data_IF_664179765462
#
_entry.id   IF_664179765462
#
_cell.length_a   1.000
_cell.length_b   1.000
_cell.length_c   1.000
_cell.angle_alpha   90.00
_cell.angle_beta   90.00
_cell.angle_gamma   90.00
#
_symmetry.space_group_name_H-M   'P 1'
#
loop_
_entity.id
_entity.type
_entity.pdbx_description
1 polymer ?
#
# COMPACT_ATOMS: atom_id res chain seq x y z
N UNK A 1 59.63 22.89 -9.51
CA UNK A 1 60.13 21.90 -8.31
C UNK A 1 59.41 23.55 -6.93
N UNK A 2 57.64 22.82 -6.86
CA UNK A 2 57.68 23.26 -5.57
C UNK A 2 56.07 22.69 -5.67
N UNK A 3 55.79 21.21 -5.40
CA UNK A 3 54.43 20.94 -4.48
C UNK A 3 53.22 21.86 -3.53
N UNK A 4 52.10 22.14 -3.88
CA UNK A 4 51.71 22.38 -2.39
C UNK A 4 51.33 20.65 -1.71
N UNK A 5 51.19 21.03 -0.30
CA UNK A 5 50.87 19.94 0.35
C UNK A 5 49.34 19.88 0.58
N UNK A 6 49.02 18.70 0.55
CA UNK A 6 47.43 18.03 0.30
C UNK A 6 46.78 17.52 2.28
N UNK A 7 46.71 18.53 2.96
CA UNK A 7 46.25 18.06 4.38
C UNK A 7 44.89 17.31 4.50
N UNK A 8 44.84 16.09 4.20
CA UNK A 8 43.94 15.39 4.15
C UNK A 8 43.16 15.35 5.64
N UNK A 9 42.24 16.23 5.71
CA UNK A 9 41.28 15.64 7.52
C UNK A 9 41.12 14.45 7.43
N UNK A 10 40.98 14.07 8.87
CA UNK A 10 40.63 13.38 9.79
C UNK A 10 39.27 12.99 9.80
N UNK A 11 38.44 12.91 8.81
CA UNK A 11 36.73 12.54 10.15
C UNK A 11 36.85 11.61 11.08
N UNK A 12 36.49 12.07 12.01
CA UNK A 12 36.58 11.41 13.08
C UNK A 12 34.92 10.90 13.26
N UNK A 13 34.93 9.34 13.37
CA UNK A 13 34.18 8.71 13.29
C UNK A 13 33.58 8.84 14.68
N UNK A 14 32.17 9.74 14.63
CA UNK A 14 31.41 9.52 16.00
C UNK A 14 30.81 8.88 15.82
N UNK A 15 30.88 7.38 17.37
CA UNK A 15 30.05 7.18 17.73
C UNK A 15 28.99 7.19 17.85
N UNK A 16 27.52 6.51 17.75
CA UNK A 16 26.60 7.04 17.77
C UNK A 16 26.08 6.65 19.21
N UNK A 17 25.36 8.17 19.85
CA UNK A 17 24.94 8.02 21.13
C UNK A 17 24.81 6.81 22.49
N UNK A 18 24.62 6.29 22.93
CA UNK A 18 24.29 5.16 23.96
C UNK A 18 22.46 5.76 23.66
N UNK A 19 21.85 4.67 23.84
CA UNK A 19 20.79 5.12 23.90
C UNK A 19 20.42 4.53 25.42
N UNK A 20 19.79 5.55 26.30
CA UNK A 20 19.60 4.99 28.20
C UNK A 20 18.01 4.85 27.66
N UNK A 21 17.98 3.97 28.90
CA UNK A 21 16.72 3.32 29.00
C UNK A 21 15.65 4.51 29.64
N UNK A 22 14.50 4.61 28.82
CA UNK A 22 13.24 5.81 29.16
C UNK A 22 13.31 5.38 30.30
N UNK A 23 12.65 6.25 31.27
CA UNK A 23 12.21 6.55 32.81
C UNK A 23 10.35 7.19 32.51
N UNK A 24 9.87 6.30 32.99
CA UNK A 24 8.40 6.81 32.94
C UNK A 24 8.23 8.50 33.33
N UNK A 25 9.13 9.01 33.55
CA UNK A 25 8.91 10.54 33.32
C UNK A 25 9.38 10.87 32.28
N UNK A 26 10.53 10.57 31.72
CA UNK A 26 10.64 10.47 30.32
C UNK A 26 9.71 10.15 29.38
N UNK A 27 9.23 9.33 29.59
CA UNK A 27 7.81 9.05 28.57
C UNK A 27 6.59 9.95 28.56
N UNK A 28 6.72 10.50 29.76
CA UNK A 28 5.29 11.14 30.30
C UNK A 28 5.83 12.75 29.65
N UNK A 29 7.30 13.08 29.45
CA UNK A 29 7.63 14.06 28.57
C UNK A 29 7.60 14.11 27.25
N UNK A 30 7.83 13.13 26.74
CA UNK A 30 7.49 12.84 25.85
C UNK A 30 6.02 12.74 24.75
N UNK A 31 4.91 12.54 25.83
CA UNK A 31 3.61 12.14 25.85
C UNK A 31 2.72 13.97 25.52
N UNK A 32 3.65 14.44 26.56
CA UNK A 32 3.40 16.19 26.65
C UNK A 32 4.13 16.52 25.34
N UNK A 33 5.15 16.61 24.89
CA UNK A 33 5.57 17.20 23.57
C UNK A 33 4.73 17.06 22.54
N UNK A 34 4.16 15.76 22.45
CA UNK A 34 3.25 15.30 21.44
C UNK A 34 1.72 16.40 20.99
N UNK A 35 1.69 16.94 22.25
CA UNK A 35 0.33 18.12 22.63
C UNK A 35 0.68 19.67 21.85
N UNK A 36 2.08 20.06 21.87
CA UNK A 36 2.06 21.21 21.49
C UNK A 36 3.41 21.07 19.85
N UNK A 37 3.24 20.14 19.49
CA UNK A 37 4.09 20.42 17.54
C UNK A 37 3.18 21.50 16.94
N UNK A 38 4.13 22.21 16.60
CA UNK A 38 4.14 23.53 15.70
C UNK A 38 4.32 22.90 14.24
N UNK A 39 3.29 22.62 13.69
CA UNK A 39 2.85 21.87 12.52
C UNK A 39 2.56 23.06 11.81
N UNK A 40 2.98 24.17 11.68
CA UNK A 40 2.52 25.28 10.44
C UNK A 40 3.16 24.98 9.13
N UNK A 41 2.08 24.90 7.53
CA UNK A 41 2.66 24.30 6.71
C UNK A 41 3.06 25.80 5.99
N UNK A 42 3.13 27.05 6.71
CA UNK A 42 3.59 28.23 5.41
C UNK A 42 4.88 28.42 6.51
N UNK A 43 5.50 28.03 7.09
CA UNK A 43 7.01 28.03 7.79
C UNK A 43 8.00 27.18 7.10
N UNK A 44 7.34 26.19 6.21
CA UNK A 44 7.93 24.97 5.33
C UNK A 44 9.72 25.24 5.19
N UNK A 45 10.88 25.64 5.88
CA UNK A 45 12.08 25.52 5.15
C UNK A 45 12.63 24.05 5.01
N UNK A 46 11.99 22.82 5.26
CA UNK A 46 12.25 21.62 5.58
C UNK A 46 11.42 21.19 7.14
N UNK A 47 12.34 19.69 7.45
CA UNK A 47 11.75 19.06 8.08
C UNK A 47 12.14 19.57 9.43
N UNK A 48 11.10 19.68 10.55
CA UNK A 48 11.24 20.40 11.75
C UNK A 48 11.16 19.30 13.02
N UNK A 49 11.95 19.90 14.26
CA UNK A 49 11.43 18.91 15.43
C UNK A 49 10.38 18.05 15.39
N UNK A 50 9.45 18.91 15.14
CA UNK A 50 7.51 19.00 15.71
C UNK A 50 7.39 17.92 14.01
N UNK A 51 7.83 18.29 13.15
CA UNK A 51 7.22 17.16 12.44
C UNK A 51 7.57 15.71 11.93
N UNK A 52 9.33 15.79 12.58
CA UNK A 52 9.83 14.59 12.87
C UNK A 52 9.28 14.01 14.24
N UNK A 53 8.35 14.69 15.23
CA UNK A 53 7.75 13.86 16.40
C UNK A 53 6.11 13.51 15.94
N UNK A 54 5.20 14.69 15.12
CA UNK A 54 4.31 14.15 14.38
C UNK A 54 3.94 12.54 13.49
N UNK A 55 5.44 12.33 12.80
CA UNK A 55 5.49 10.98 12.58
C UNK A 55 5.44 9.54 13.41
N UNK A 56 6.03 9.54 14.19
CA UNK A 56 6.18 8.52 15.24
C UNK A 56 5.22 8.05 16.13
N UNK A 57 4.12 9.39 16.39
CA UNK A 57 3.02 9.25 16.53
C UNK A 57 1.94 8.62 16.00
N UNK A 58 2.10 8.93 14.45
CA UNK A 58 1.22 8.44 13.81
C UNK A 58 1.31 6.78 13.66
N UNK A 59 2.43 6.45 13.66
CA UNK A 59 3.22 5.26 13.67
C UNK A 59 3.10 4.26 14.76
N UNK A 60 2.97 5.20 15.69
CA UNK A 60 2.16 4.10 17.36
C UNK A 60 0.68 3.76 16.91
N UNK A 61 -0.10 5.25 16.36
CA UNK A 61 -1.10 4.70 16.17
C UNK A 61 -1.80 3.74 15.11
N UNK A 62 -0.72 3.62 13.70
CA UNK A 62 -0.93 2.07 13.48
C UNK A 62 -0.25 0.98 13.73
N UNK A 63 0.58 0.77 14.66
CA UNK A 63 0.97 -0.39 15.55
C UNK A 63 0.06 -0.54 16.36
N UNK A 64 -0.89 0.44 17.24
CA UNK A 64 -1.70 0.07 17.87
C UNK A 64 -3.24 -0.48 17.07
N UNK A 65 -3.50 -0.27 16.06
CA UNK A 65 -4.34 -0.83 15.20
C UNK A 65 -3.71 -2.34 14.69
N UNK A 66 -2.84 -2.28 14.45
CA UNK A 66 -2.14 -3.94 13.92
C UNK A 66 -2.33 -4.35 15.50
N UNK A 67 -2.23 -4.35 16.42
CA UNK A 67 -2.36 -5.17 18.06
C UNK A 67 -4.04 -5.54 18.28
N UNK A 68 -4.82 -4.50 18.12
CA UNK A 68 -6.08 -4.59 18.00
C UNK A 68 -6.40 -5.27 16.86
N UNK A 69 -6.50 -5.52 15.67
CA UNK A 69 -6.86 -6.26 14.70
C UNK A 69 -6.46 -7.73 15.09
N UNK A 70 -4.94 -7.91 15.15
CA UNK A 70 -4.22 -9.59 15.64
C UNK A 70 -5.45 -9.46 16.94
N UNK A 71 -5.42 -9.09 17.82
CA UNK A 71 -6.01 -9.78 19.19
C UNK A 71 -8.11 -9.51 18.77
N UNK A 72 -8.62 -9.53 17.78
CA UNK A 72 -9.60 -9.42 17.32
C UNK A 72 -10.06 -10.60 17.03
N UNK A 73 -10.52 -11.67 18.38
CA UNK A 73 -11.54 -12.46 18.23
C UNK A 73 -12.44 -12.91 16.95
N UNK A 74 -12.04 -13.81 15.97
CA UNK A 74 -13.06 -14.24 15.04
C UNK A 74 -13.62 -13.56 13.85
N UNK A 75 -12.73 -12.15 13.92
CA UNK A 75 -12.88 -11.52 12.87
C UNK A 75 -12.23 -12.49 11.36
N UNK A 76 -13.68 -12.30 10.58
CA UNK A 76 -13.71 -13.34 9.35
C UNK A 76 -13.44 -14.55 10.04
N UNK A 77 -13.64 -14.90 10.79
CA UNK A 77 -14.51 -16.47 11.11
C UNK A 77 -12.88 -16.94 11.35
N UNK A 78 -11.76 -16.35 11.81
CA UNK A 78 -10.46 -16.54 11.86
C UNK A 78 -10.24 -16.74 13.58
N UNK A 79 -10.92 -17.95 14.43
CA UNK A 79 -11.16 -17.74 15.97
C UNK A 79 -9.34 -18.15 16.42
N UNK A 80 -9.32 -17.26 17.56
CA UNK A 80 -8.24 -17.83 18.35
C UNK A 80 -8.49 -19.35 19.15
N UNK A 81 -9.46 -20.35 19.17
CA UNK A 81 -9.93 -21.28 19.62
C UNK A 81 -9.15 -22.84 18.51
N UNK A 82 -8.81 -21.92 17.46
CA UNK A 82 -8.19 -22.70 16.48
C UNK A 82 -6.87 -23.43 16.66
N UNK A 83 -6.24 -22.59 17.72
CA UNK A 83 -4.70 -22.65 18.23
C UNK A 83 -4.50 -24.41 19.39
N UNK A 84 -5.76 -23.95 20.20
CA UNK A 84 -5.96 -24.60 21.24
C UNK A 84 -6.60 -26.33 21.13
N UNK A 85 -7.19 -26.15 20.04
CA UNK A 85 -8.06 -27.76 19.23
C UNK A 85 -7.06 -27.96 17.98
N UNK A 86 -6.12 -27.82 18.08
CA UNK A 86 -5.00 -28.63 17.23
C UNK A 86 -4.62 -29.85 17.41
N UNK A 87 -4.70 -31.22 16.74
CA UNK A 87 -4.87 -32.17 17.23
C UNK A 87 -3.38 -32.61 18.24
N UNK A 88 -3.88 -32.75 19.30
CA UNK A 88 -3.08 -33.15 20.43
C UNK A 88 -1.17 -33.49 20.17
N UNK A 89 -1.71 -35.11 18.82
CA UNK A 89 0.14 -35.95 18.08
C UNK A 89 0.51 -34.34 17.46
N UNK A 90 0.41 -33.48 17.04
CA UNK A 90 1.31 -32.46 16.63
C UNK A 90 1.58 -31.35 17.96
N UNK A 91 0.76 -31.54 18.83
CA UNK A 91 0.79 -30.73 19.80
C UNK A 91 2.10 -31.09 20.95
N UNK A 92 2.97 -31.86 21.16
CA UNK A 92 3.76 -31.78 21.91
C UNK A 92 5.17 -31.65 21.48
N UNK A 93 5.35 -30.20 21.58
CA UNK A 93 6.45 -29.50 21.45
C UNK A 93 6.09 -28.17 22.22
N UNK A 94 6.87 -27.54 23.26
CA UNK A 94 6.50 -26.50 24.06
C UNK A 94 6.50 -25.24 22.71
N UNK A 95 5.98 -24.81 22.11
CA UNK A 95 5.68 -23.58 20.97
C UNK A 95 4.85 -23.37 20.04
N UNK A 96 4.38 -24.73 19.87
CA UNK A 96 3.35 -24.85 18.34
C UNK A 96 2.12 -24.20 18.71
N UNK A 97 1.10 -24.03 19.70
CA UNK A 97 0.47 -23.47 20.32
C UNK A 97 0.02 -22.09 19.59
N UNK A 98 1.27 -21.24 20.72
CA UNK A 98 1.78 -19.94 20.52
C UNK A 98 1.94 -19.95 18.63
N UNK A 99 2.85 -20.50 17.85
CA UNK A 99 3.35 -20.27 16.58
C UNK A 99 1.74 -20.36 16.07
N UNK A 100 1.14 -20.99 16.35
CA UNK A 100 -0.30 -21.26 15.23
C UNK A 100 -1.21 -19.82 15.94
N UNK A 101 -1.34 -19.48 16.97
CA UNK A 101 -1.98 -18.02 17.68
C UNK A 101 -0.82 -17.12 16.60
N UNK A 102 -0.09 -17.30 16.03
CA UNK A 102 1.07 -15.63 15.72
C UNK A 102 0.23 -15.91 14.44
N UNK A 103 0.35 -16.90 13.39
CA UNK A 103 -0.08 -17.16 12.37
C UNK A 103 -1.55 -16.90 11.88
N UNK A 104 -2.49 -16.77 12.83
CA UNK A 104 -3.74 -16.63 13.07
C UNK A 104 -4.24 -14.88 13.39
N UNK A 105 -3.16 -14.65 13.55
CA UNK A 105 -3.13 -13.23 14.42
C UNK A 105 -2.64 -12.56 13.00
N UNK A 106 -1.13 -12.90 12.60
CA UNK A 106 -0.70 -12.82 10.87
C UNK A 106 -1.77 -12.45 10.31
N UNK A 107 -2.47 -13.61 9.99
CA UNK A 107 -3.66 -13.99 9.25
C UNK A 107 -4.59 -13.01 8.96
N UNK A 108 -5.38 -12.42 10.32
CA UNK A 108 -6.41 -11.38 10.24
C UNK A 108 -5.47 -10.02 10.08
N UNK A 109 -4.32 -9.51 10.31
CA UNK A 109 -3.91 -8.25 9.96
C UNK A 109 -3.51 -8.66 8.37
N UNK A 110 -3.52 -9.67 7.73
CA UNK A 110 -2.66 -10.06 6.28
C UNK A 110 -4.16 -9.42 5.48
N UNK A 111 -5.80 -10.09 6.18
CA UNK A 111 -6.77 -9.61 6.00
C UNK A 111 -7.06 -8.18 5.47
N UNK A 112 -6.63 -7.76 6.65
CA UNK A 112 -6.95 -6.48 7.22
C UNK A 112 -6.37 -5.20 6.26
N UNK A 113 -4.99 -5.23 5.91
CA UNK A 113 -4.67 -4.35 5.03
C UNK A 113 -5.04 -4.62 4.08
N UNK A 114 -4.78 -5.89 3.12
CA UNK A 114 -5.50 -5.86 1.82
C UNK A 114 -6.78 -5.47 1.76
N UNK A 115 -7.88 -5.72 2.70
CA UNK A 115 -9.04 -4.46 2.40
C UNK A 115 -9.02 -3.08 2.96
N UNK A 116 -7.86 -2.68 3.41
CA UNK A 116 -7.56 -1.32 3.95
C UNK A 116 -6.88 -0.79 2.66
N UNK A 117 -6.16 -1.74 1.52
CA UNK A 117 -5.65 -1.24 -0.01
C UNK A 117 -7.03 -0.85 -0.72
N UNK A 118 -8.14 -1.58 -0.73
CA UNK A 118 -9.57 -1.53 -1.56
C UNK A 118 -10.15 -0.12 -1.35
N UNK A 119 -10.34 0.08 -0.02
CA UNK A 119 -10.74 1.11 0.60
C UNK A 119 -9.67 2.71 0.24
N UNK A 120 -8.62 2.21 0.46
CA UNK A 120 -7.73 3.52 -0.25
C UNK A 120 -7.85 3.51 -1.89
N UNK A 121 -8.20 2.52 -2.65
CA UNK A 121 -8.19 2.93 -4.23
C UNK A 121 -9.80 3.44 -4.12
N UNK A 122 -10.56 3.12 -3.59
CA UNK A 122 -12.02 3.87 -3.33
C UNK A 122 -11.96 5.09 -2.90
N UNK A 123 -11.19 5.81 -2.05
CA UNK A 123 -11.57 6.76 -1.05
C UNK A 123 -9.95 7.69 -2.34
N UNK A 124 -9.11 7.05 -2.68
CA UNK A 124 -8.23 7.76 -3.99
C UNK A 124 -9.36 8.25 -5.17
N UNK A 125 -10.25 7.15 -5.65
CA UNK A 125 -11.07 7.41 -7.04
C UNK A 125 -12.04 8.46 -6.89
N UNK A 126 -12.13 8.90 -5.31
CA UNK A 126 -13.73 9.75 -5.14
C UNK A 126 -13.17 10.98 -5.00
N UNK A 127 -12.00 11.49 -5.25
CA UNK A 127 -11.66 12.81 -5.73
C UNK A 127 -11.67 12.67 -7.39
N UNK A 128 -11.89 14.02 -7.86
CA UNK A 128 -12.55 14.33 -9.19
C UNK A 128 -10.82 14.56 -10.37
N UNK A 129 -10.74 13.33 -11.02
CA UNK A 129 -9.42 13.59 -11.44
C UNK A 129 -9.70 14.33 -13.28
N UNK A 130 -8.51 15.07 -13.09
CA UNK A 130 -7.99 15.84 -14.24
C UNK A 130 -6.71 15.01 -14.94
N UNK A 131 -7.65 13.63 -15.62
CA UNK A 131 -6.59 12.01 -16.34
C UNK A 131 -4.83 13.24 -17.31
N UNK A 132 -4.20 13.12 -17.14
CA UNK A 132 -3.16 13.41 -17.33
C UNK A 132 -3.36 12.63 -19.50
N UNK A 133 -3.32 13.85 -20.24
CA UNK A 133 -2.57 13.32 -21.51
C UNK A 133 -1.83 13.03 -21.78
N UNK A 134 -1.47 12.41 -23.46
CA UNK A 134 0.26 12.14 -23.80
C UNK A 134 0.23 13.08 -24.57
N UNK A 135 -0.64 14.17 -25.26
CA UNK A 135 -0.34 15.49 -25.87
C UNK A 135 0.06 16.96 -24.77
N UNK A 136 -0.37 16.52 -23.40
CA UNK A 136 0.07 17.22 -22.48
C UNK A 136 1.92 17.10 -22.21
N UNK A 137 1.93 16.07 -22.45
CA UNK A 137 3.63 15.62 -22.29
C UNK A 137 4.23 16.29 -23.38
N UNK A 138 4.13 17.02 -24.50
CA UNK A 138 4.45 16.65 -25.53
C UNK A 138 5.28 18.62 -25.53
N UNK A 139 6.67 18.96 -26.34
CA UNK A 139 6.93 20.31 -26.21
C UNK A 139 6.14 20.62 -27.22
N UNK A 140 5.35 20.03 -28.07
CA UNK A 140 4.48 20.94 -28.74
C UNK A 140 2.79 21.54 -28.08
N UNK A 141 3.12 20.87 -26.25
CA UNK A 141 1.72 21.32 -25.92
C UNK A 141 1.73 22.81 -25.50
N UNK A 142 0.39 23.12 -25.28
CA UNK A 142 0.03 24.90 -25.40
C UNK A 142 -0.03 24.82 -23.67
N UNK A 143 0.22 23.55 -23.02
CA UNK A 143 0.34 23.98 -21.41
C UNK A 143 1.28 23.56 -20.85
N UNK A 144 2.01 24.41 -19.93
CA UNK A 144 3.21 23.85 -19.31
C UNK A 144 2.67 22.76 -17.80
N UNK A 145 1.23 22.73 -17.74
CA UNK A 145 0.45 21.94 -16.41
C UNK A 145 1.25 20.14 -15.68
N UNK A 146 1.93 19.77 -16.84
CA UNK A 146 3.07 18.53 -16.92
C UNK A 146 4.02 18.89 -16.73
N UNK A 147 4.56 20.09 -16.89
CA UNK A 147 5.99 20.17 -16.64
C UNK A 147 6.27 21.34 -15.36
N UNK A 148 5.23 22.06 -15.26
CA UNK A 148 5.03 22.72 -13.86
C UNK A 148 4.26 21.91 -12.42
N UNK A 149 3.82 21.07 -12.74
CA UNK A 149 3.36 20.03 -11.38
C UNK A 149 3.25 20.04 -10.29
N UNK A 150 4.93 19.95 -9.73
CA UNK A 150 5.43 20.23 -9.08
C UNK A 150 5.69 21.47 -8.22
N UNK A 151 5.29 22.27 -8.78
CA UNK A 151 5.57 23.87 -8.92
C UNK A 151 4.50 24.46 -8.25
N UNK A 152 2.95 23.74 -7.75
CA UNK A 152 1.61 24.17 -7.52
C UNK A 152 1.86 24.80 -6.36
N UNK A 153 1.61 26.03 -6.18
CA UNK A 153 0.90 26.87 -4.98
C UNK A 153 -0.36 26.56 -4.00
N UNK A 154 -0.98 25.81 -5.09
CA UNK A 154 -2.35 25.36 -4.13
C UNK A 154 -2.49 24.05 -3.80
N UNK A 155 -2.69 23.83 -2.05
CA UNK A 155 -2.61 22.76 -1.22
C UNK A 155 -3.85 22.48 -1.30
N UNK A 156 -4.34 21.31 -1.43
CA UNK A 156 -5.54 20.88 -0.84
C UNK A 156 -5.36 20.99 0.59
N UNK A 157 -6.52 21.66 1.07
CA UNK A 157 -7.31 22.36 2.23
C UNK A 157 -7.47 20.72 2.97
N UNK A 158 -6.78 20.35 4.25
CA UNK A 158 -7.03 19.49 5.07
C UNK A 158 -8.18 20.23 5.98
N UNK A 159 -9.18 19.15 6.56
CA UNK A 159 -9.97 19.75 7.74
C UNK A 159 -10.39 18.06 8.90
N UNK A 160 -10.46 18.60 10.08
CA UNK A 160 -10.89 16.91 10.55
C UNK A 160 -11.97 16.45 10.11
N UNK A 161 -12.84 17.26 9.24
CA UNK A 161 -14.01 16.31 8.75
C UNK A 161 -13.90 15.44 7.36
N UNK A 162 -12.63 15.81 6.84
CA UNK A 162 -12.39 14.91 5.29
C UNK A 162 -11.13 13.90 5.31
N UNK A 163 -10.78 13.97 6.68
CA UNK A 163 -9.70 12.86 7.16
C UNK A 163 -9.98 11.23 6.76
N UNK A 164 -9.55 10.93 6.04
CA UNK A 164 -9.93 9.17 5.57
C UNK A 164 -9.81 8.42 7.22
N UNK A 165 -10.14 7.30 7.12
CA UNK A 165 -10.04 6.30 8.06
C UNK A 165 -8.66 5.92 8.88
N UNK A 166 -8.15 5.66 9.87
CA UNK A 166 -6.77 5.41 9.92
C UNK A 166 -6.24 3.73 9.05
N UNK A 167 -7.20 3.23 8.89
CA UNK A 167 -6.23 2.42 7.69
C UNK A 167 -5.86 2.52 6.35
N UNK A 168 -6.99 3.49 6.09
CA UNK A 168 -6.50 3.93 5.00
C UNK A 168 -5.89 4.89 4.10
N UNK A 169 -5.34 5.67 5.98
CA UNK A 169 -4.00 7.13 6.17
C UNK A 169 -2.84 5.71 6.36
N UNK A 170 -2.94 4.71 6.60
CA UNK A 170 -1.92 3.79 6.53
C UNK A 170 -1.76 3.48 5.04
N UNK A 171 -2.50 2.96 4.18
CA UNK A 171 -1.69 3.17 3.26
C UNK A 171 -1.77 4.17 1.82
N UNK A 172 -2.02 4.96 2.68
CA UNK A 172 -1.54 6.20 2.03
C UNK A 172 0.05 6.61 2.07
N UNK A 173 0.09 6.71 3.67
CA UNK A 173 1.32 6.75 4.61
C UNK A 173 2.35 6.29 3.56
N UNK A 174 2.22 4.23 3.33
CA UNK A 174 3.03 3.70 3.18
C UNK A 174 3.25 3.82 1.32
N UNK A 175 2.10 4.36 0.39
CA UNK A 175 2.26 5.09 -1.07
C UNK A 175 3.16 6.77 -0.72
N UNK A 176 2.79 7.10 0.01
CA UNK A 176 4.27 8.56 -0.11
C UNK A 176 5.17 7.92 0.12
N UNK A 177 5.69 6.28 0.80
CA UNK A 177 7.04 6.00 0.97
C UNK A 177 7.93 5.36 -0.48
N UNK A 178 7.17 5.60 -1.32
CA UNK A 178 7.30 5.52 -2.90
C UNK A 178 7.20 6.89 -3.43
N UNK A 179 8.07 7.85 -3.45
CA UNK A 179 7.45 9.43 -4.10
C UNK A 179 7.47 9.14 -5.16
N UNK A 180 8.20 8.32 -6.35
CA UNK A 180 8.09 8.58 -7.67
C UNK A 180 7.43 7.42 -8.07
N UNK A 181 6.43 7.06 -7.10
CA UNK A 181 5.13 6.18 -7.63
C UNK A 181 4.42 7.15 -7.35
N UNK A 182 4.38 7.88 -6.28
CA UNK A 182 3.20 9.01 -6.06
C UNK A 182 2.74 9.84 -6.60
N UNK A 183 4.09 10.28 -6.45
CA UNK A 183 4.36 11.37 -7.73
C UNK A 183 3.49 11.23 -9.23
N UNK A 184 3.77 10.20 -9.85
CA UNK A 184 3.36 9.43 -10.94
C UNK A 184 1.82 9.25 -10.95
N UNK A 185 1.49 8.66 -9.96
CA UNK A 185 0.03 8.80 -9.64
C UNK A 185 -0.98 9.77 -10.08
N UNK A 186 -0.13 10.55 -8.62
CA UNK A 186 -0.86 11.98 -8.86
C UNK A 186 -0.91 12.55 -10.06
N UNK A 187 0.25 13.03 -10.88
CA UNK A 187 0.58 13.76 -12.12
C UNK A 187 -0.78 12.81 -13.15
N UNK A 188 -0.88 11.52 -12.74
CA UNK A 188 -1.57 10.90 -13.95
C UNK A 188 -3.39 11.03 -13.85
N UNK A 189 -3.51 11.26 -12.27
CA UNK A 189 -4.76 11.29 -11.48
C UNK A 189 -5.19 13.16 -11.78
N UNK A 190 -4.64 13.97 -12.08
CA UNK A 190 -4.20 15.51 -12.02
C UNK A 190 -4.25 15.93 -10.21
N UNK A 191 -3.78 15.06 -9.48
CA UNK A 191 -3.67 15.19 -7.81
C UNK A 191 -2.50 16.62 -7.69
N UNK A 192 -2.26 17.17 -8.25
CA UNK A 192 -1.78 17.93 -7.84
C UNK A 192 -1.44 18.77 -6.57
N UNK A 193 -2.92 18.83 -6.64
CA UNK A 193 -3.01 20.15 -4.88
C UNK A 193 -2.11 18.85 -3.66
N UNK A 194 -3.37 17.66 -4.13
CA UNK A 194 -2.72 16.57 -2.71
C UNK A 194 -1.21 16.23 -3.02
N UNK A 195 -0.45 16.24 -4.03
CA UNK A 195 0.96 15.87 -4.05
C UNK A 195 1.48 17.18 -3.12
N UNK A 196 0.91 18.40 -3.40
CA UNK A 196 1.70 19.63 -2.66
C UNK A 196 1.36 19.84 -1.63
N UNK A 197 0.38 19.39 -1.32
CA UNK A 197 -0.32 19.34 0.56
C UNK A 197 0.47 18.23 1.47
N UNK A 198 1.12 17.31 0.67
CA UNK A 198 1.77 16.26 1.47
C UNK A 198 0.63 15.62 2.79
N UNK A 199 0.99 14.87 3.40
CA UNK A 199 0.34 14.32 4.36
C UNK A 199 -0.04 15.53 5.58
N UNK A 200 -1.58 15.41 5.64
CA UNK A 200 -2.11 16.76 6.81
C UNK A 200 -1.29 16.56 8.21
N UNK A 201 0.03 16.81 8.60
CA UNK A 201 0.21 16.18 9.88
C UNK A 201 -0.59 16.88 10.83
N UNK A 202 -0.57 18.96 10.91
CA UNK A 202 -1.80 19.27 12.04
C UNK A 202 -2.48 18.34 12.15
N UNK A 203 -3.57 18.74 10.88
CA UNK A 203 -4.49 17.73 11.44
C UNK A 203 -4.80 16.32 11.91
N UNK A 204 -4.04 15.51 11.73
CA UNK A 204 -3.81 13.81 12.73
C UNK A 204 -3.01 14.51 13.58
N UNK A 205 -2.54 15.28 13.92
CA UNK A 205 -2.08 15.27 15.27
C UNK A 205 -3.54 15.56 16.10
N UNK A 206 -4.07 16.58 15.82
CA UNK A 206 -4.87 17.17 16.49
C UNK A 206 -5.81 16.14 16.81
N UNK A 207 -6.08 15.02 16.25
CA UNK A 207 -6.98 13.72 15.98
C UNK A 207 -6.37 12.64 16.89
N UNK A 208 -5.40 12.47 16.70
CA UNK A 208 -4.91 11.13 17.93
C UNK A 208 -4.27 12.02 19.25
N UNK A 209 -5.20 10.85 20.12
CA UNK A 209 -4.60 11.38 21.56
C UNK A 209 -3.41 11.00 21.92
N UNK A 210 -2.69 10.92 23.33
CA UNK A 210 -1.57 10.67 23.44
C UNK A 210 -1.93 9.00 23.84
N UNK A 211 -3.27 7.97 23.98
CA UNK A 211 -2.91 6.52 24.00
C UNK A 211 -2.79 6.70 22.62
N UNK A 212 -2.82 7.15 21.70
CA UNK A 212 -2.56 7.30 19.86
C UNK A 212 -4.37 6.52 19.59
N UNK A 213 -5.12 6.77 20.09
CA UNK A 213 -6.19 6.83 19.32
C UNK A 213 -6.65 7.08 18.63
N UNK A 214 -6.71 7.18 17.55
CA UNK A 214 -7.45 8.00 15.88
C UNK A 214 -8.90 8.18 16.34
N UNK A 215 -9.51 9.56 16.79
CA UNK A 215 -10.91 9.66 16.88
C UNK A 215 -10.91 11.13 16.25
N UNK A 216 -11.91 10.62 15.32
CA UNK A 216 -12.92 11.52 14.75
C UNK A 216 -14.43 12.15 14.60
N UNK A 217 -14.81 13.08 14.62
CA UNK A 217 -16.33 13.47 14.52
C UNK A 217 -17.02 12.63 14.25
N UNK A 218 -18.19 12.56 14.28
CA UNK A 218 -19.32 11.43 13.20
C UNK A 218 -19.39 12.16 11.66
N UNK A 219 -19.51 13.26 11.63
CA UNK A 219 -19.58 14.12 10.55
C UNK A 219 -18.52 13.60 9.20
N UNK A 220 -16.72 13.42 9.99
CA UNK A 220 -16.09 12.99 9.43
C UNK A 220 -16.25 11.58 8.57
N UNK A 221 -17.05 11.02 9.32
CA UNK A 221 -17.35 8.98 9.51
C UNK A 221 -18.40 9.11 7.84
N UNK A 222 -19.32 9.96 8.13
CA UNK A 222 -20.02 10.29 6.84
C UNK A 222 -20.07 10.58 5.99
N UNK A 223 -19.34 11.71 5.93
CA UNK A 223 -18.52 12.08 4.50
C UNK A 223 -18.08 11.00 4.21
N UNK A 224 -16.83 9.78 4.33
CA UNK A 224 -16.02 9.12 4.09
C UNK A 224 -16.95 7.87 3.65
N UNK A 225 -18.00 7.68 4.01
CA UNK A 225 -18.87 6.79 3.55
C UNK A 225 -19.74 7.08 2.66
N UNK A 226 -20.52 8.26 2.56
CA UNK A 226 -21.00 8.85 1.50
C UNK A 226 -20.28 8.75 0.14
N UNK A 227 -18.74 9.53 0.35
CA UNK A 227 -17.97 9.59 -0.45
C UNK A 227 -17.60 8.36 -1.17
N UNK A 228 -17.15 7.37 -0.81
CA UNK A 228 -16.45 5.78 -1.04
C UNK A 228 -17.70 5.18 -1.14
N UNK A 229 -18.78 4.72 -0.66
CA UNK A 229 -19.16 3.66 0.15
C UNK A 229 -18.87 2.87 0.61
N UNK A 230 -17.75 3.16 1.41
CA UNK A 230 -17.28 2.02 2.63
C UNK A 230 -17.49 2.42 3.40
N UNK A 231 -17.82 1.58 4.96
CA UNK A 231 -18.32 1.75 5.88
C UNK A 231 -16.86 2.34 6.57
N UNK A 232 -17.12 3.66 7.74
CA UNK A 232 -16.46 3.69 8.43
C UNK A 232 -14.99 3.14 8.79
N UNK A 233 -15.37 1.69 9.44
CA UNK A 233 -14.96 0.79 10.48
C UNK A 233 -14.23 -0.27 8.81
N UNK A 234 -13.26 -0.43 8.94
CA UNK A 234 -12.94 -1.66 7.81
C UNK A 234 -13.83 -2.96 8.27
N UNK A 235 -13.56 -3.65 9.38
CA UNK A 235 -14.52 -4.28 9.83
C UNK A 235 -15.92 -4.87 9.58
N UNK A 236 -16.99 -3.31 9.43
CA UNK A 236 -18.02 -3.25 8.91
C UNK A 236 -18.48 -3.29 7.70
N UNK A 237 -17.41 -3.18 6.68
CA UNK A 237 -17.15 -3.70 5.20
C UNK A 237 -18.00 -5.08 4.97
N UNK A 238 -18.77 -5.72 4.21
CA UNK A 238 -19.06 -6.24 3.23
C UNK A 238 -18.17 -7.50 2.95
N UNK A 239 -18.59 -8.82 3.77
CA UNK A 239 -17.31 -10.06 3.79
C UNK A 239 -17.10 -10.70 2.33
N UNK A 240 -17.18 -10.06 1.02
CA UNK A 240 -17.38 -10.05 -0.22
C UNK A 240 -17.15 -8.68 -0.68
N UNK A 241 -15.73 -8.93 -1.75
CA UNK A 241 -15.65 -8.26 -2.91
C UNK A 241 -16.00 -8.43 -4.50
N UNK A 242 -16.69 -7.09 -4.73
CA UNK A 242 -17.26 -7.20 -6.32
C UNK A 242 -16.71 -7.33 -7.44
N UNK A 243 -15.98 -8.24 -8.22
CA UNK A 243 -15.32 -8.48 -9.13
C UNK A 243 -15.83 -9.02 -10.42
N UNK A 244 -15.53 -8.39 -11.64
CA UNK A 244 -15.69 -8.86 -13.36
C UNK A 244 -14.88 -9.60 -13.82
N UNK A 245 -15.33 -11.11 -13.91
CA UNK A 245 -15.00 -12.02 -14.89
C UNK A 245 -14.01 -11.61 -15.74
N UNK A 246 -12.57 -11.93 -16.29
CA UNK A 246 -11.96 -11.05 -16.83
C UNK A 246 -12.22 -12.04 -18.23
N UNK A 247 -13.15 -12.91 -18.42
CA UNK A 247 -13.21 -13.31 -19.38
C UNK A 247 -14.51 -13.34 -20.24
N UNK A 248 -15.85 -13.45 -19.43
CA UNK A 248 -17.14 -12.69 -19.76
C UNK A 248 -17.98 -11.24 -19.08
N UNK A 249 -16.76 -10.70 -18.60
CA UNK A 249 -16.94 -9.20 -17.76
C UNK A 249 -18.53 -9.42 -16.54
N UNK A 250 -19.15 -10.91 -16.37
CA UNK A 250 -20.20 -10.91 -15.18
C UNK A 250 -19.39 -10.57 -13.76
N UNK A 251 -20.31 -10.23 -13.19
CA UNK A 251 -19.66 -9.19 -11.57
C UNK A 251 -20.22 -10.98 -11.10
N UNK A 252 -19.49 -11.17 -10.14
CA UNK A 252 -19.18 -12.60 -9.03
C UNK A 252 -18.80 -11.62 -7.66
N UNK A 253 -19.41 -12.16 -6.71
CA UNK A 253 -18.96 -11.40 -5.49
C UNK A 253 -18.09 -12.90 -4.51
N UNK A 254 -16.82 -12.36 -4.37
CA UNK A 254 -16.02 -13.14 -3.82
C UNK A 254 -15.66 -12.87 -2.68
N UNK A 255 -15.69 -13.59 -1.40
CA UNK A 255 -15.09 -13.60 -0.60
C UNK A 255 -13.39 -12.86 -0.25
N UNK A 256 -13.51 -12.06 0.83
CA UNK A 256 -12.07 -11.29 1.15
C UNK A 256 -11.19 -13.14 2.04
N UNK A 257 -12.05 -13.90 2.25
CA UNK A 257 -10.96 -14.99 2.68
C UNK A 257 -11.59 -16.21 2.89
N UNK A 258 -11.18 -17.49 2.17
CA UNK A 258 -11.64 -18.53 2.51
C UNK A 258 -10.68 -19.62 4.31
N UNK A 259 -10.44 -18.55 4.37
CA UNK A 259 -9.64 -19.24 6.12
C UNK A 259 -10.61 -19.17 6.62
N UNK A 260 -11.50 -18.45 6.85
CA UNK A 260 -12.73 -18.83 7.79
C UNK A 260 -13.53 -19.90 7.94
N UNK A 261 -14.04 -20.11 9.10
CA UNK A 261 -14.60 -20.91 9.80
C UNK A 261 -15.37 -20.38 10.81
N UNK A 262 -16.99 -21.00 10.56
CA UNK A 262 -17.65 -20.47 11.94
C UNK A 262 -17.34 -21.40 13.40
N UNK A 263 -17.30 -20.55 14.62
CA UNK A 263 -16.64 -21.41 15.56
C UNK A 263 -17.42 -23.04 16.23
N UNK A 264 -18.43 -22.74 15.65
CA UNK A 264 -18.95 -23.86 16.23
C UNK A 264 -19.17 -25.40 15.17
N UNK A 265 -18.44 -24.69 13.78
CA UNK A 265 -18.49 -25.38 12.59
C UNK A 265 -17.24 -27.39 13.36
N UNK A 266 -18.05 -28.21 12.65
CA UNK A 266 -16.96 -29.23 13.00
C UNK A 266 -16.29 -30.22 12.41
N UNK A 267 -16.70 -29.45 10.84
CA UNK A 267 -16.43 -29.96 9.57
C UNK A 267 -14.49 -29.65 9.57
N UNK A 268 -13.76 -30.30 8.87
CA UNK A 268 -12.10 -29.89 8.19
C UNK A 268 -11.88 -28.79 8.30
N UNK A 269 -10.89 -28.54 9.28
CA UNK A 269 -10.80 -26.87 9.44
C UNK A 269 -9.54 -26.04 8.43
N UNK A 270 -9.93 -25.53 7.58
CA UNK A 270 -9.32 -24.53 6.36
C UNK A 270 -8.26 -24.74 7.35
N UNK A 271 -7.09 -24.46 6.06
CA UNK A 271 -5.47 -23.64 6.16
C UNK A 271 -5.68 -22.62 6.72
N UNK A 272 -4.50 -21.95 6.69
CA UNK A 272 -4.30 -20.59 6.56
C UNK A 272 -3.57 -19.99 4.93
N UNK A 273 -3.41 -20.94 3.95
CA UNK A 273 -3.70 -20.61 2.73
C UNK A 273 -5.30 -20.75 1.82
N UNK A 274 -5.52 -19.49 1.26
CA UNK A 274 -7.04 -19.44 1.26
C UNK A 274 -6.84 -19.01 -0.51
N UNK A 275 -8.17 -18.30 -0.75
CA UNK A 275 -8.47 -18.43 -2.29
C UNK A 275 -9.06 -17.31 -2.41
N UNK A 276 -9.58 -16.78 -1.41
CA UNK A 276 -10.66 -15.57 -1.43
C UNK A 276 -9.25 -14.39 -2.01
N UNK A 277 -10.02 -12.85 -2.26
CA UNK A 277 -9.81 -11.94 -2.51
C UNK A 277 -8.31 -11.26 -1.91
N UNK A 278 -8.30 -11.67 -0.63
CA UNK A 278 -7.20 -10.91 0.33
C UNK A 278 -6.73 -11.95 0.56
N UNK A 279 -6.68 -13.36 -0.20
CA UNK A 279 -5.51 -14.17 0.44
C UNK A 279 -4.53 -14.37 -0.68
N UNK A 280 -3.15 -15.04 -0.50
CA UNK A 280 -2.00 -15.06 -1.03
C UNK A 280 -2.13 -15.92 -2.48
N UNK A 281 -3.07 -16.63 -2.53
CA UNK A 281 -3.64 -17.85 -3.50
C UNK A 281 -5.02 -17.49 -4.15
N UNK A 282 -4.84 -15.91 -4.15
CA UNK A 282 -6.38 -15.68 -5.18
C UNK A 282 -6.51 -16.51 -6.16
N UNK A 283 -7.94 -17.60 -6.03
CA UNK A 283 -8.50 -17.86 -7.28
C UNK A 283 -10.04 -17.62 -7.18
N UNK A 284 -11.01 -17.11 -8.08
CA UNK A 284 -12.11 -17.64 -7.91
C UNK A 284 -12.37 -18.11 -9.68
N UNK A 285 -13.97 -19.11 -8.87
CA UNK A 285 -14.85 -19.80 -10.77
C UNK A 285 -15.63 -18.91 -10.83
N UNK A 286 -15.62 -18.10 -12.25
CA UNK A 286 -16.88 -17.51 -12.36
C UNK A 286 -18.19 -18.64 -12.66
N UNK A 287 -18.69 -17.43 -11.90
CA UNK A 287 -20.50 -18.62 -12.02
C UNK A 287 -21.24 -18.60 -13.07
N UNK A 288 -21.04 -17.96 -14.30
CA UNK A 288 -21.70 -17.55 -15.40
C UNK A 288 -20.98 -18.92 -16.71
N UNK A 289 -19.56 -18.32 -17.05
CA UNK A 289 -18.36 -19.05 -17.86
C UNK A 289 -17.85 -19.85 -17.13
N UNK A 290 -17.74 -20.40 -16.11
CA UNK A 290 -17.05 -21.33 -15.20
C UNK A 290 -15.56 -20.91 -15.49
N UNK A 291 -15.07 -20.28 -15.89
CA UNK A 291 -13.75 -19.71 -16.17
C UNK A 291 -12.77 -19.32 -14.95
N UNK A 292 -11.37 -19.57 -14.64
CA UNK A 292 -11.10 -19.39 -13.19
C UNK A 292 -9.98 -18.00 -13.78
N UNK A 293 -10.57 -16.85 -12.70
CA UNK A 293 -10.14 -15.84 -12.36
C UNK A 293 -8.91 -15.59 -11.43
N UNK A 294 -7.60 -15.35 -11.39
CA UNK A 294 -6.36 -15.84 -10.69
C UNK A 294 -6.08 -14.08 -10.78
N UNK A 295 -4.82 -13.88 -9.78
CA UNK A 295 -3.82 -12.62 -9.64
C UNK A 295 -3.72 -12.50 -11.32
N UNK A 296 -3.09 -13.65 -11.89
CA UNK A 296 -2.03 -13.34 -13.14
C UNK A 296 -3.17 -13.09 -13.93
N UNK A 297 -4.75 -13.50 -13.82
CA UNK A 297 -5.56 -12.88 -15.07
C UNK A 297 -6.04 -11.20 -14.89
N UNK A 298 -5.66 -11.40 -13.57
CA UNK A 298 -6.67 -9.86 -13.31
C UNK A 298 -5.14 -8.77 -13.45
N UNK A 299 -3.95 -9.01 -13.55
CA UNK A 299 -3.32 -8.17 -13.39
C UNK A 299 -3.04 -8.27 -15.67
N UNK A 300 -3.41 -9.04 -16.39
CA UNK A 300 -3.28 -8.91 -17.69
C UNK A 300 -4.41 -8.05 -18.19
N UNK A 301 -6.23 -8.29 -17.12
CA UNK A 301 -6.72 -7.21 -17.27
C UNK A 301 -6.97 -6.16 -17.22
N UNK A 302 -5.60 -5.84 -15.96
CA UNK A 302 -5.41 -4.06 -15.67
C UNK A 302 -4.52 -3.84 -17.09
N UNK A 303 -3.60 -4.28 -17.36
CA UNK A 303 -2.88 -4.26 -18.81
C UNK A 303 -3.81 -3.89 -19.76
N UNK A 304 -4.69 -4.64 -20.30
CA UNK A 304 -5.37 -4.69 -21.45
C UNK A 304 -6.40 -3.22 -21.14
N UNK A 305 -6.88 -3.03 -20.22
CA UNK A 305 -7.78 -1.65 -19.77
C UNK A 305 -6.92 0.02 -19.60
N UNK A 306 -5.72 -0.29 -19.52
CA UNK A 306 -4.40 0.76 -19.14
C UNK A 306 -4.26 0.93 -21.10
N UNK A 307 -4.01 -0.29 -21.96
CA UNK A 307 -3.52 -0.31 -23.18
C UNK A 307 -4.53 0.62 -24.03
N UNK A 308 -5.96 -0.05 -23.36
CA UNK A 308 -7.61 0.72 -23.69
C UNK A 308 -7.84 1.93 -24.01
N UNK A 309 -7.31 2.83 -22.47
CA UNK A 309 -7.87 3.82 -22.02
C UNK A 309 -6.16 4.54 -23.18
N UNK A 310 -5.00 4.24 -22.95
CA UNK A 310 -4.15 4.82 -24.22
C UNK A 310 -4.39 5.21 -25.18
N UNK A 311 -5.18 4.24 -25.91
CA UNK A 311 -5.82 3.92 -27.42
C UNK A 311 -6.83 4.92 -27.42
N UNK A 312 -7.86 5.18 -27.12
CA UNK A 312 -9.53 5.94 -27.00
C UNK A 312 -9.05 6.86 -26.42
N UNK A 313 -8.78 7.31 -25.38
CA UNK A 313 -8.39 8.86 -24.48
C UNK A 313 -6.88 9.09 -24.37
N UNK A 314 -6.00 8.61 -25.29
CA UNK A 314 -5.08 9.28 -25.10
C UNK A 314 -3.98 9.50 -23.45
N UNK A 315 -4.42 8.43 -22.59
CA UNK A 315 -3.80 8.67 -21.17
C UNK A 315 -2.59 7.92 -21.27
N UNK A 316 -1.32 8.07 -21.18
CA UNK A 316 -0.61 7.73 -20.71
C UNK A 316 -0.18 6.37 -20.11
N UNK A 317 0.54 5.15 -20.59
CA UNK A 317 0.63 3.90 -19.46
C UNK A 317 1.34 4.63 -18.14
N UNK A 318 0.83 3.91 -16.93
CA UNK A 318 1.84 3.57 -15.98
C UNK A 318 3.44 3.67 -16.33
N UNK A 319 4.23 3.65 -15.32
CA UNK A 319 5.83 3.90 -16.26
C UNK A 319 6.81 4.91 -16.89
N UNK A 320 5.43 5.35 -17.87
CA UNK A 320 5.74 5.85 -19.11
C UNK A 320 6.10 7.84 -19.01
N UNK A 321 5.50 8.46 -17.38
CA UNK A 321 4.90 9.71 -17.05
C UNK A 321 6.46 10.29 -16.73
N UNK A 322 7.40 10.32 -16.05
CA UNK A 322 8.27 10.19 -15.31
C UNK A 322 9.80 9.86 -16.26
N UNK A 323 10.19 10.95 -16.05
CA UNK A 323 11.97 10.67 -17.00
C UNK A 323 12.34 9.46 -15.88
N UNK A 324 13.39 8.88 -16.79
CA UNK A 324 13.82 7.58 -16.46
C UNK A 324 15.06 7.64 -15.33
N UNK A 325 15.58 8.77 -15.60
CA UNK A 325 17.36 9.04 -14.96
C UNK A 325 16.76 9.85 -13.77
N UNK A 326 15.62 11.12 -13.56
CA UNK A 326 15.78 11.75 -12.66
C UNK A 326 14.06 11.38 -11.68
N UNK A 327 13.32 11.38 -12.33
CA UNK A 327 12.13 10.96 -11.62
C UNK A 327 11.46 12.17 -11.77
N UNK A 328 11.67 13.02 -12.73
CA UNK A 328 10.99 14.43 -12.94
C UNK A 328 9.81 14.45 -14.29
N UNK A 329 8.69 15.57 -14.03
CA UNK A 329 7.94 15.57 -15.25
C UNK A 329 8.80 16.48 -16.31
N UNK A 330 9.59 15.46 -17.50
CA UNK A 330 9.73 16.58 -18.45
C UNK A 330 9.33 16.59 -19.81
N UNK A 331 9.22 17.77 -20.84
CA UNK A 331 8.71 17.57 -21.96
C UNK A 331 9.32 16.87 -22.91
N UNK A 332 8.43 16.22 -23.84
CA UNK A 332 8.78 14.92 -24.74
C UNK A 332 8.57 15.70 -25.88
N UNK A 333 9.74 14.72 -26.63
CA UNK A 333 9.51 14.80 -28.11
C UNK A 333 8.85 14.25 -28.93
N UNK A 334 8.22 14.11 -29.88
CA UNK A 334 6.87 12.84 -30.15
C UNK A 334 7.69 11.39 -30.26
N UNK A 335 9.22 11.58 -30.39
CA UNK A 335 9.85 10.49 -30.92
C UNK A 335 10.72 9.52 -29.78
N UNK A 336 10.37 10.64 -28.37
CA UNK A 336 11.19 10.33 -27.03
C UNK A 336 11.06 8.69 -26.85
N UNK A 337 12.23 8.25 -26.46
CA UNK A 337 12.16 7.01 -25.56
C UNK A 337 11.26 6.19 -24.50
N UNK A 338 10.88 7.64 -23.86
CA UNK A 338 9.76 7.60 -22.84
C UNK A 338 8.67 7.50 -23.24
N UNK A 339 8.11 7.50 -24.22
CA UNK A 339 6.64 7.40 -25.00
C UNK A 339 7.21 6.36 -26.28
N UNK A 340 7.79 5.54 -26.02
CA UNK A 340 8.30 4.50 -27.33
C UNK A 340 7.02 3.43 -26.62
N UNK A 341 7.02 2.64 -25.12
CA UNK A 341 6.16 1.79 -25.02
C UNK A 341 5.20 2.16 -25.19
N UNK A 342 4.29 3.26 -25.26
CA UNK A 342 2.97 3.84 -25.30
C UNK A 342 2.82 3.77 -27.02
N UNK A 343 3.60 3.84 -28.11
CA UNK A 343 3.50 4.23 -29.25
C UNK A 343 3.59 2.40 -29.61
N UNK A 344 4.59 1.99 -29.12
CA UNK A 344 4.66 0.16 -29.00
C UNK A 344 3.13 -0.99 -29.06
N UNK A 345 2.47 -0.20 -27.45
CA UNK A 345 1.57 -1.13 -27.85
C UNK A 345 -0.20 -0.46 -28.74
N UNK A 346 0.06 0.78 -29.13
CA UNK A 346 -0.57 1.61 -30.23
C UNK A 346 -0.73 0.61 -31.45
N UNK A 347 0.47 -0.39 -31.93
CA UNK A 347 0.77 -1.02 -33.25
C UNK A 347 -0.06 -2.23 -33.46
N UNK A 348 -0.85 -2.62 -32.77
CA UNK A 348 -1.39 -3.98 -32.33
C UNK A 348 -1.40 -5.10 -31.46
N UNK A 349 -0.97 -4.83 -30.29
CA UNK A 349 -0.44 -5.70 -29.62
C UNK A 349 -1.68 -5.78 -28.62
N UNK A 350 -2.80 -4.86 -28.71
CA UNK A 350 -4.24 -5.37 -28.14
C UNK A 350 -4.78 -6.54 -28.55
N UNK A 351 -4.92 -6.71 -29.61
CA UNK A 351 -5.71 -7.45 -30.46
C UNK A 351 -5.49 -8.90 -29.94
N UNK A 352 -3.42 -8.79 -30.41
CA UNK A 352 -3.28 -10.71 -29.41
C UNK A 352 -3.94 -10.74 -28.58
N UNK A 353 -3.55 -10.10 -27.35
CA UNK A 353 -4.19 -9.77 -25.87
C UNK A 353 -5.89 -10.38 -25.40
N UNK A 354 -6.37 -8.99 -26.35
CA UNK A 354 -7.79 -9.64 -25.84
C UNK A 354 -8.33 -11.25 -26.40
N UNK A 355 -7.47 -11.79 -27.84
CA UNK A 355 -7.76 -12.78 -27.88
C UNK A 355 -7.49 -14.30 -27.01
N UNK A 356 -6.36 -13.82 -26.37
CA UNK A 356 -6.12 -14.94 -25.59
C UNK A 356 -7.13 -14.79 -23.99
N UNK A 357 -7.69 -14.09 -23.83
CA UNK A 357 -8.48 -14.02 -22.38
C UNK A 357 -10.58 -13.88 -23.15
N UNK A 358 -10.24 -14.59 -24.08
CA UNK A 358 -11.83 -15.47 -24.60
C UNK A 358 -12.12 -16.57 -23.68
N UNK A 359 -13.79 -16.14 -23.35
CA UNK A 359 -13.61 -17.90 -22.43
C UNK A 359 -13.47 -19.04 -23.40
N UNK A 360 -12.87 -20.06 -22.62
CA UNK A 360 -13.08 -21.27 -23.67
C UNK A 360 -11.32 -21.85 -23.89
N UNK A 361 -10.12 -20.47 -24.01
CA UNK A 361 -9.12 -20.84 -23.90
C UNK A 361 -8.30 -21.76 -23.47
N UNK A 362 -8.02 -22.93 -23.42
CA UNK A 362 -7.21 -23.83 -22.48
C UNK A 362 -6.00 -23.62 -22.40
N UNK A 363 -4.99 -22.31 -22.37
CA UNK A 363 -4.34 -21.71 -22.12
C UNK A 363 -3.48 -21.57 -21.17
N UNK A 364 -3.39 -21.57 -20.30
CA UNK A 364 -2.73 -21.17 -19.03
C UNK A 364 -1.69 -20.14 -19.41
N UNK A 365 -1.51 -18.84 -19.15
CA UNK A 365 -0.06 -18.45 -19.25
C UNK A 365 1.16 -19.21 -18.47
N UNK A 366 1.80 -19.66 -19.17
CA UNK A 366 2.88 -20.64 -18.94
C UNK A 366 3.80 -18.80 -18.57
N UNK A 367 4.44 -19.03 -17.41
CA UNK A 367 5.91 -17.75 -17.48
C UNK A 367 7.31 -18.92 -17.74
N UNK A 368 7.32 -19.17 -19.09
CA UNK A 368 8.68 -19.17 -19.01
C UNK A 368 9.12 -18.25 -19.89
N UNK A 369 9.58 -17.14 -18.74
CA UNK A 369 10.55 -15.81 -19.01
C UNK A 369 11.20 -15.90 -17.32
N UNK A 370 11.70 -17.02 -17.02
CA UNK A 370 11.96 -16.92 -16.06
C UNK A 370 13.34 -17.66 -15.52
N UNK A 371 13.45 -17.96 -16.61
CA UNK A 371 14.73 -19.30 -16.44
C UNK A 371 15.89 -19.45 -17.08
N UNK A 372 16.24 -17.66 -16.01
CA UNK A 372 17.51 -17.53 -16.76
C UNK A 372 18.54 -16.25 -15.54
N UNK A 373 18.26 -16.37 -14.49
CA UNK A 373 18.94 -15.81 -13.65
C UNK A 373 19.58 -16.80 -12.20
N UNK A 374 20.17 -16.21 -11.85
CA UNK A 374 21.44 -17.08 -10.87
C UNK A 374 20.44 -17.52 -9.51
N UNK A 375 20.98 -18.44 -8.34
CA UNK A 375 20.31 -18.90 -7.57
C UNK A 375 20.91 -17.76 -6.57
N UNK A 376 21.71 -17.02 -6.60
CA UNK A 376 22.09 -16.34 -5.45
C UNK A 376 21.25 -15.00 -4.77
N UNK A 377 20.25 -15.17 -5.22
CA UNK A 377 19.54 -13.72 -4.50
C UNK A 377 19.05 -14.04 -3.59
N UNK A 378 18.75 -15.76 -3.22
CA UNK A 378 18.32 -15.80 -1.72
C UNK A 378 18.79 -16.20 -0.79
N UNK A 379 19.89 -15.46 -0.07
CA UNK A 379 21.11 -15.43 0.94
C UNK A 379 20.73 -14.37 1.47
N UNK A 380 19.69 -13.47 1.41
CA UNK A 380 19.43 -12.29 1.93
C UNK A 380 18.30 -11.89 3.31
N UNK A 381 17.79 -13.16 4.24
CA UNK A 381 16.84 -13.78 4.84
C UNK A 381 17.36 -14.69 5.55
N UNK A 382 18.42 -14.84 6.18
CA UNK A 382 18.98 -15.26 7.23
C UNK A 382 18.84 -14.52 8.46
N UNK A 383 18.14 -14.34 9.66
CA UNK A 383 18.44 -13.58 11.07
C UNK A 383 19.07 -14.47 11.57
N UNK A 384 20.11 -14.62 11.89
CA UNK A 384 21.27 -15.40 13.18
C UNK A 384 20.40 -15.39 14.31
N UNK A 385 20.51 -16.73 14.64
CA UNK A 385 19.88 -16.92 16.26
C UNK A 385 20.98 -17.20 16.86
N UNK A 386 21.06 -16.49 18.18
CA UNK A 386 21.73 -16.16 19.19
C UNK A 386 22.86 -17.21 19.18
N UNK A 387 23.94 -17.24 19.75
CA UNK A 387 24.70 -17.82 21.33
C UNK A 387 25.31 -16.91 22.01
N UNK A 388 24.81 -16.56 23.05
CA UNK A 388 25.77 -16.23 24.45
C UNK A 388 25.06 -17.18 25.14
N UNK A 389 26.06 -17.95 25.00
CA UNK A 389 26.16 -18.79 26.54
C UNK A 389 27.05 -17.88 27.62
N UNK A 390 26.76 -18.16 28.92
CA UNK A 390 27.41 -17.46 30.27
C UNK A 390 28.02 -19.09 30.47
N UNK A 391 28.99 -18.77 30.89
CA UNK A 391 29.83 -19.52 32.32
C UNK A 391 30.68 -18.21 32.52
N UNK A 392 30.49 -17.79 33.95
CA UNK A 392 31.07 -18.33 34.97
C UNK A 392 32.28 -19.23 35.39
N UNK A 393 33.41 -18.29 35.91
CA UNK A 393 34.06 -18.59 36.78
C UNK A 393 34.40 -16.95 37.14
#
# INVERSE_FOLDING_TARGET
MAQPSSQRGESASAVPPAYENATDENINEVLEDFYKLDLNPDTYEGPTVDTCLAHPKLLSAFDKLRRRMADYEGLWDIWNSRAQNANPSALNVDGRADDILAKLREKRWSIYVVRAVDRYEAWWQSFVPRMLLEDDMLATSSTSAYESFTSTDQLMCWTTNILPPLDVLLVWHAHMLNPRLFLEDCLRHGYGTLWAAGMPWSSINDIIDPSFHYTVGDQCQANFTVRTGRAWSNEDDDNFQRLKCVHCSEWNDVPWTTCGQDENDTSSRPGLVGQGYGDGDFQFICSQCGDVTNKDSLNVSKFVRDVTNLVSHGWPMPGTILDAADGVPKQQQQDSSQLFPNRLVRQGILAEVLQKLKPGGTERPSNNAGQGLDPEYHSWYKVPAQHNRTQAD
#
